data_IF_359938436697
#
_entry.id   IF_359938436697
#
_cell.length_a   1.000
_cell.length_b   1.000
_cell.length_c   1.000
_cell.angle_alpha   90.00
_cell.angle_beta   90.00
_cell.angle_gamma   90.00
#
_symmetry.space_group_name_H-M   'P 1'
#
loop_
_entity.id
_entity.type
_entity.pdbx_description
1 polymer ?
#
# COMPACT_ATOMS: atom_id res chain seq x y z
N UNK A 1 -8.39 7.72 -20.31
CA UNK A 1 -6.62 8.49 -19.64
C UNK A 1 -6.52 8.25 -18.76
N UNK A 2 -7.92 8.56 -17.69
CA UNK A 2 -6.97 7.99 -16.18
C UNK A 2 -6.64 6.87 -15.70
N UNK A 3 -6.95 5.76 -16.62
CA UNK A 3 -6.50 4.26 -16.85
C UNK A 3 -4.84 3.99 -16.67
N UNK A 4 -4.25 4.59 -17.35
CA UNK A 4 -3.57 4.86 -17.87
C UNK A 4 -1.71 5.17 -16.58
N UNK A 5 -2.95 6.38 -16.09
CA UNK A 5 -1.81 7.08 -14.82
C UNK A 5 -1.94 5.74 -13.85
N UNK A 6 -3.51 5.32 -13.36
CA UNK A 6 -3.11 5.01 -12.25
C UNK A 6 -2.23 3.89 -11.94
N UNK A 7 -2.03 2.93 -13.52
CA UNK A 7 -1.20 1.59 -13.19
C UNK A 7 0.57 2.41 -13.37
N UNK A 8 0.36 3.48 -14.09
CA UNK A 8 2.10 4.53 -13.96
C UNK A 8 2.52 4.36 -12.35
N UNK A 9 1.38 5.10 -11.80
CA UNK A 9 1.48 5.09 -10.39
C UNK A 9 1.91 4.25 -9.46
N UNK A 10 1.53 3.17 -9.76
CA UNK A 10 1.51 1.89 -9.03
C UNK A 10 3.06 1.72 -8.85
N UNK A 11 3.72 1.62 -10.55
CA UNK A 11 4.84 1.14 -10.66
C UNK A 11 6.35 2.08 -10.48
N UNK A 12 5.73 3.43 -10.63
CA UNK A 12 6.80 4.41 -9.46
C UNK A 12 6.72 4.36 -8.69
N UNK A 13 5.79 3.87 -7.82
CA UNK A 13 5.84 3.64 -5.80
C UNK A 13 6.83 2.54 -5.67
N UNK A 14 6.48 1.30 -6.50
CA UNK A 14 7.12 0.54 -6.21
C UNK A 14 8.73 0.53 -6.54
N UNK A 15 9.51 1.19 -7.43
CA UNK A 15 10.26 1.92 -7.75
C UNK A 15 11.35 2.11 -7.29
N UNK A 16 10.39 3.08 -5.89
CA UNK A 16 10.78 4.08 -4.94
C UNK A 16 10.84 3.87 -3.48
N UNK A 17 10.09 2.30 -3.14
CA UNK A 17 9.96 1.58 -2.06
C UNK A 17 11.77 0.86 -2.18
N UNK A 18 11.57 0.34 -3.55
CA UNK A 18 12.80 -0.59 -3.45
C UNK A 18 14.68 0.16 -3.53
N UNK A 19 14.32 1.70 -3.83
CA UNK A 19 15.13 2.76 -3.27
C UNK A 19 15.58 2.90 -1.95
N UNK A 20 14.56 3.06 -1.20
CA UNK A 20 14.34 2.97 -0.06
C UNK A 20 14.42 1.80 0.50
N UNK A 21 14.49 0.90 0.33
CA UNK A 21 15.09 -0.51 0.78
C UNK A 21 16.62 -0.51 0.69
N UNK A 22 17.00 -0.26 -0.56
CA UNK A 22 18.62 -0.23 -0.64
C UNK A 22 19.17 0.84 0.44
N UNK A 23 18.88 2.06 0.37
CA UNK A 23 18.66 3.17 1.54
C UNK A 23 19.32 2.61 2.68
N UNK A 24 18.19 1.53 3.17
CA UNK A 24 18.09 0.87 4.61
C UNK A 24 19.45 0.49 4.73
N UNK A 25 19.33 -1.00 3.70
CA UNK A 25 20.61 -1.69 3.59
C UNK A 25 22.13 -0.98 3.43
N UNK A 26 22.26 0.31 2.99
CA UNK A 26 23.31 0.76 2.69
C UNK A 26 23.71 1.17 4.09
N UNK A 27 22.60 2.25 4.88
CA UNK A 27 22.78 2.88 6.01
C UNK A 27 22.81 1.66 7.37
N UNK A 28 22.99 0.31 7.26
CA UNK A 28 23.21 -0.90 7.89
C UNK A 28 24.40 -1.20 7.72
N UNK A 29 25.15 -1.18 6.85
CA UNK A 29 26.15 -1.81 6.56
C UNK A 29 27.49 -0.65 6.65
N UNK A 30 26.60 0.65 6.23
CA UNK A 30 27.82 1.78 7.16
C UNK A 30 27.93 1.82 8.47
N UNK A 31 26.50 1.77 9.13
CA UNK A 31 27.18 1.41 10.46
C UNK A 31 27.84 0.53 10.87
N UNK A 32 27.97 -0.82 10.17
CA UNK A 32 28.68 -1.70 10.70
C UNK A 32 29.95 -1.17 10.16
N UNK A 33 30.06 -0.90 9.23
CA UNK A 33 31.82 -0.41 8.77
C UNK A 33 32.40 0.49 9.44
N UNK A 34 31.52 1.78 9.96
CA UNK A 34 32.61 2.61 10.66
C UNK A 34 32.64 2.00 12.07
N UNK A 35 31.93 1.41 12.95
CA UNK A 35 32.22 0.79 13.81
C UNK A 35 31.84 -0.63 14.11
N UNK A 36 32.60 -1.66 14.38
CA UNK A 36 32.17 -3.06 14.29
C UNK A 36 32.70 -4.11 15.94
N UNK A 37 31.99 -3.70 17.06
CA UNK A 37 30.39 -3.57 17.08
C UNK A 37 29.90 -2.24 17.41
N UNK A 38 28.76 -1.64 16.85
CA UNK A 38 28.47 -0.03 17.63
C UNK A 38 28.26 0.23 18.35
N UNK A 39 28.94 1.14 19.15
CA UNK A 39 29.04 1.12 20.52
C UNK A 39 28.41 2.87 20.68
N UNK A 40 29.25 3.82 19.40
CA UNK A 40 28.94 4.97 19.43
C UNK A 40 27.31 5.50 19.22
N UNK A 41 27.33 7.01 18.84
CA UNK A 41 25.47 6.86 19.12
C UNK A 41 25.53 7.30 17.18
N UNK A 42 26.32 7.71 16.18
CA UNK A 42 26.38 7.57 15.09
C UNK A 42 26.48 6.79 14.42
N UNK A 43 27.01 5.37 14.60
CA UNK A 43 26.75 4.30 14.17
C UNK A 43 25.59 3.53 14.67
N UNK A 44 25.06 3.78 15.73
CA UNK A 44 24.11 2.98 16.33
C UNK A 44 23.17 3.85 15.59
N UNK A 45 22.71 5.31 15.65
CA UNK A 45 21.84 5.77 14.95
C UNK A 45 21.71 5.10 13.34
N UNK A 46 22.75 5.09 12.52
CA UNK A 46 22.85 4.55 11.29
C UNK A 46 22.25 3.47 10.82
N UNK A 47 22.48 2.38 12.09
CA UNK A 47 21.77 0.90 11.87
C UNK A 47 20.30 1.15 12.59
N UNK A 48 20.17 1.92 13.57
CA UNK A 48 18.27 2.12 13.85
C UNK A 48 17.37 2.98 12.83
N UNK A 49 17.75 3.61 12.19
CA UNK A 49 17.75 4.40 10.82
C UNK A 49 17.51 3.20 9.42
N UNK A 50 18.61 2.80 9.33
CA UNK A 50 17.98 1.71 8.44
C UNK A 50 17.37 0.42 8.38
N UNK A 51 17.19 0.26 10.11
CA UNK A 51 16.05 -1.10 10.47
C UNK A 51 14.68 -0.55 9.75
N UNK A 52 14.71 0.92 10.58
CA UNK A 52 13.46 1.44 10.64
C UNK A 52 12.94 1.63 8.96
N UNK A 53 14.13 1.88 7.82
CA UNK A 53 13.31 2.08 6.63
C UNK A 53 13.45 0.87 6.40
N UNK A 54 14.00 -0.44 6.05
CA UNK A 54 13.72 -1.82 5.86
C UNK A 54 11.99 -2.09 6.41
N UNK A 55 11.65 -1.16 7.55
CA UNK A 55 10.31 -1.83 8.02
C UNK A 55 9.19 -1.16 7.06
N UNK A 56 9.68 0.19 6.76
CA UNK A 56 8.89 0.99 6.15
C UNK A 56 8.67 0.63 4.66
N UNK A 57 9.87 0.00 4.09
CA UNK A 57 9.93 -0.37 2.48
C UNK A 57 8.81 -2.14 2.86
N UNK A 58 9.06 -2.76 3.76
CA UNK A 58 8.37 -3.78 3.75
C UNK A 58 6.36 -3.35 4.19
N UNK A 59 6.28 -2.03 4.54
CA UNK A 59 4.98 -1.72 4.79
C UNK A 59 4.14 -1.53 3.18
N UNK A 60 5.70 -0.90 2.72
CA UNK A 60 5.57 -0.21 1.64
C UNK A 60 5.07 -0.96 0.34
N UNK A 61 5.80 -2.07 0.52
CA UNK A 61 5.31 -3.23 -0.34
C UNK A 61 3.53 -3.79 -0.16
N UNK A 62 3.66 -4.07 1.04
CA UNK A 62 2.36 -4.38 1.35
C UNK A 62 1.33 -3.31 0.54
N UNK A 63 1.40 -2.15 0.97
CA UNK A 63 0.60 -1.09 1.13
C UNK A 63 0.13 -1.12 -0.78
N UNK A 64 1.53 -1.64 -1.33
CA UNK A 64 1.02 -1.84 -3.09
C UNK A 64 -0.19 -3.00 -3.55
N UNK A 65 0.00 -3.71 -2.41
CA UNK A 65 -1.26 -4.43 -2.69
C UNK A 65 -2.26 -4.27 -2.18
N UNK A 66 -2.66 -3.74 -0.92
CA UNK A 66 -3.50 -3.81 -0.36
C UNK A 66 -4.24 -2.07 0.00
N UNK A 67 -5.12 -2.06 0.46
CA UNK A 67 -6.18 -0.83 1.00
C UNK A 67 -5.37 0.09 1.35
N UNK A 68 -5.78 1.53 0.75
CA UNK A 68 -5.49 2.85 1.23
C UNK A 68 -5.03 3.13 2.86
N UNK A 69 -5.59 2.07 4.12
CA UNK A 69 -5.13 2.26 5.34
C UNK A 69 -3.71 1.93 5.29
N UNK A 70 -3.23 1.11 4.50
CA UNK A 70 -1.42 0.52 4.72
C UNK A 70 -0.48 1.69 3.86
N UNK A 71 -0.94 2.35 3.08
CA UNK A 71 -0.75 3.71 2.16
C UNK A 71 -0.31 4.65 3.29
N UNK A 72 -0.87 4.81 4.66
CA UNK A 72 -0.99 6.00 5.45
C UNK A 72 0.43 5.59 6.45
N UNK A 73 0.29 4.21 6.90
CA UNK A 73 1.22 3.79 7.87
C UNK A 73 2.96 3.61 7.07
N UNK A 74 2.77 3.47 5.31
CA UNK A 74 3.92 3.71 4.97
C UNK A 74 4.03 5.30 4.79
N UNK A 75 3.20 6.40 5.04
CA UNK A 75 3.59 8.04 4.83
C UNK A 75 4.14 8.36 6.55
N UNK A 76 3.81 7.66 7.63
CA UNK A 76 3.82 8.45 8.82
C UNK A 76 4.95 7.49 9.28
N UNK A 77 5.53 6.15 8.73
CA UNK A 77 6.69 5.73 9.23
C UNK A 77 7.64 6.04 8.52
N UNK A 78 7.80 6.42 6.89
CA UNK A 78 8.49 7.02 6.72
C UNK A 78 8.78 8.42 6.05
N UNK A 79 7.75 9.30 7.03
CA UNK A 79 8.10 10.44 7.20
C UNK A 79 8.60 10.62 8.26
N UNK A 80 8.39 9.75 9.56
CA UNK A 80 9.49 9.85 10.65
C UNK A 80 10.65 9.71 10.74
N UNK A 81 10.87 8.22 9.55
CA UNK A 81 12.16 8.04 9.49
C UNK A 81 13.05 9.25 8.91
N UNK A 82 12.62 9.66 7.84
CA UNK A 82 12.90 11.06 7.03
C UNK A 82 13.21 11.83 7.65
N UNK A 83 12.42 12.61 9.10
CA UNK A 83 12.94 13.61 9.81
C UNK A 83 14.02 12.55 10.73
N UNK A 84 14.15 12.12 11.42
CA UNK A 84 14.83 11.32 11.74
C UNK A 84 16.26 11.39 11.23
N UNK A 85 16.45 11.31 9.98
CA UNK A 85 17.89 11.18 9.28
C UNK A 85 17.86 12.82 8.74
N UNK A 86 16.79 13.67 9.00
CA UNK A 86 17.24 15.17 8.68
C UNK A 86 17.89 15.69 9.67
N UNK A 87 17.53 14.99 11.65
CA UNK A 87 18.25 15.61 12.61
C UNK A 87 19.44 14.85 12.60
N UNK A 88 19.72 13.58 12.29
CA UNK A 88 21.65 13.03 11.92
C UNK A 88 21.99 14.26 11.14
N UNK A 89 21.80 14.29 10.16
CA UNK A 89 22.59 15.34 8.81
C UNK A 89 22.66 16.09 9.80
N UNK A 90 21.73 17.20 10.31
CA UNK A 90 21.79 18.36 11.28
C UNK A 90 22.71 18.30 12.19
N UNK A 91 23.00 17.24 13.08
CA UNK A 91 23.67 16.61 14.03
C UNK A 91 25.47 16.18 13.48
N UNK A 92 25.54 15.75 12.67
CA UNK A 92 26.69 15.42 11.60
C UNK A 92 26.94 16.90 11.17
N UNK A 93 26.53 17.92 10.80
CA UNK A 93 27.21 19.12 10.27
C UNK A 93 27.56 20.05 10.94
N UNK A 94 26.63 20.08 12.07
CA UNK A 94 26.63 21.33 13.41
C UNK A 94 27.77 20.26 14.57
N UNK A 95 27.83 19.32 14.65
CA UNK A 95 28.94 18.61 15.64
C UNK A 95 29.69 17.61 15.49
N UNK A 96 30.36 17.68 14.16
CA UNK A 96 30.90 16.90 13.60
C UNK A 96 32.11 16.62 14.07
N UNK A 97 32.95 17.41 14.83
CA UNK A 97 34.13 17.03 15.53
C UNK A 97 33.53 16.17 17.04
N UNK A 98 32.46 16.71 17.56
CA UNK A 98 32.57 16.06 18.43
C UNK A 98 31.81 14.73 18.39
N UNK A 99 31.15 14.07 17.48
CA UNK A 99 31.26 12.79 17.18
C UNK A 99 32.41 12.14 16.81
N UNK A 100 33.44 12.58 15.83
CA UNK A 100 34.65 12.31 15.60
C UNK A 100 35.51 11.94 16.99
N UNK A 101 35.53 12.81 17.63
CA UNK A 101 36.35 12.76 18.86
C UNK A 101 35.76 11.57 19.79
N UNK A 102 34.11 11.79 19.46
CA UNK A 102 33.56 10.57 20.40
C UNK A 102 34.22 8.91 20.19
N UNK A 103 34.19 8.88 19.06
CA UNK A 103 34.15 7.71 18.51
C UNK A 103 35.50 6.88 18.40
N UNK A 104 36.68 8.08 18.25
CA UNK A 104 38.00 7.87 18.49
C UNK A 104 38.43 8.96 19.28
N UNK A 105 39.57 9.17 19.90
CA UNK A 105 40.49 10.09 20.00
C UNK A 105 41.50 9.97 19.17
N UNK A 106 41.92 12.03 18.93
CA UNK A 106 43.32 11.98 17.83
C UNK A 106 44.64 11.65 19.00
N UNK A 107 44.38 11.41 20.46
CA UNK A 107 45.00 11.33 21.53
C UNK A 107 45.64 9.87 21.08
N UNK A 108 44.77 9.06 21.25
CA UNK A 108 45.03 7.51 21.04
C UNK A 108 45.21 7.04 20.14
N UNK A 109 44.95 6.86 19.34
CA UNK A 109 45.23 7.28 17.69
C UNK A 109 45.12 7.96 16.38
N UNK A 110 46.44 8.66 16.03
CA UNK A 110 45.58 9.56 14.87
C UNK A 110 45.59 9.21 13.59
N UNK A 111 46.19 7.88 13.63
CA UNK A 111 46.26 7.18 12.26
C UNK A 111 44.58 6.37 11.84
N UNK A 112 43.75 5.87 12.85
CA UNK A 112 42.75 5.68 12.85
C UNK A 112 41.59 6.67 13.12
N UNK A 113 42.01 7.70 13.74
CA UNK A 113 40.66 9.08 13.73
C UNK A 113 40.85 9.32 12.44
N UNK A 114 41.69 9.68 11.69
CA UNK A 114 41.95 10.65 10.36
C UNK A 114 40.93 9.50 9.33
N UNK A 115 41.06 8.03 9.22
CA UNK A 115 40.35 7.40 8.64
C UNK A 115 38.62 7.40 8.94
N UNK A 116 38.47 7.37 10.25
CA UNK A 116 37.10 7.50 10.19
C UNK A 116 36.48 8.76 10.20
N UNK A 117 37.54 9.99 10.72
CA UNK A 117 37.12 11.56 9.73
C UNK A 117 37.15 11.71 8.77
N UNK A 118 37.47 10.66 7.74
CA UNK A 118 37.45 10.63 6.42
C UNK A 118 36.35 10.23 5.88
N UNK A 119 36.10 9.01 6.51
CA UNK A 119 34.88 8.22 6.26
C UNK A 119 33.45 8.98 6.30
N UNK A 120 33.54 9.65 7.87
CA UNK A 120 32.24 10.34 8.44
C UNK A 120 32.11 11.30 7.28
N UNK A 121 32.99 12.17 6.99
CA UNK A 121 32.97 13.37 5.99
C UNK A 121 32.30 12.96 4.65
N UNK A 122 32.74 11.53 4.11
CA UNK A 122 31.80 10.86 3.05
C UNK A 122 30.29 10.67 3.32
N UNK A 123 30.25 9.93 4.67
CA UNK A 123 28.76 9.22 5.32
C UNK A 123 28.02 10.98 4.87
N UNK A 124 28.65 12.14 5.28
CA UNK A 124 27.56 13.12 5.63
C UNK A 124 27.03 13.87 4.50
N UNK A 125 27.64 13.45 3.11
CA UNK A 125 27.48 13.80 1.81
C UNK A 125 26.53 12.85 1.15
N UNK A 126 27.00 11.56 1.39
CA UNK A 126 25.82 10.38 0.61
C UNK A 126 24.47 10.37 1.59
N UNK A 127 24.64 10.42 2.97
CA UNK A 127 23.36 10.21 3.75
C UNK A 127 22.53 11.68 3.13
N UNK A 128 22.87 13.28 2.76
CA UNK A 128 22.04 13.96 2.57
C UNK A 128 21.37 13.67 1.16
N UNK A 129 22.26 13.00 0.15
CA UNK A 129 21.70 12.71 -1.25
C UNK A 129 20.63 11.42 -0.60
N UNK A 130 20.56 11.36 0.10
CA UNK A 130 19.75 9.98 0.61
C UNK A 130 18.59 10.57 0.86
N UNK A 131 19.10 11.69 1.74
CA UNK A 131 17.44 12.06 2.56
C UNK A 131 16.87 13.11 0.74
N UNK A 132 17.74 13.61 0.56
CA UNK A 132 17.47 14.37 -0.97
C UNK A 132 15.98 13.54 -1.87
N UNK A 133 16.37 11.95 -1.92
CA UNK A 133 15.83 10.69 -2.69
C UNK A 133 14.73 10.63 -1.93
N UNK A 134 14.80 10.77 -0.41
CA UNK A 134 13.22 10.10 -0.08
C UNK A 134 12.54 11.07 0.50
N UNK A 135 13.14 12.26 0.43
CA UNK A 135 11.73 13.51 0.52
C UNK A 135 11.53 13.80 -0.80
N UNK A 136 11.85 13.46 -1.70
CA UNK A 136 11.37 13.17 -3.54
C UNK A 136 10.17 11.57 -3.64
N UNK A 137 10.72 10.68 -2.87
CA UNK A 137 9.74 9.57 -2.64
C UNK A 137 8.79 9.78 -2.01
N UNK A 138 8.80 10.46 -0.81
CA UNK A 138 7.59 10.85 0.30
C UNK A 138 6.95 11.86 -0.96
N UNK A 139 7.37 12.78 -1.39
CA UNK A 139 6.16 14.20 -2.24
C UNK A 139 5.55 13.47 -3.67
N UNK A 140 6.06 12.29 -3.87
CA UNK A 140 5.91 11.51 -5.32
C UNK A 140 4.42 10.45 -4.01
N UNK A 141 4.83 9.87 -3.38
CA UNK A 141 3.49 9.30 -2.58
C UNK A 141 2.67 10.22 -1.98
N UNK A 142 2.56 11.53 -1.72
CA UNK A 142 1.78 12.41 -1.25
C UNK A 142 1.17 12.92 -2.52
N UNK A 143 1.05 13.05 -3.78
CA UNK A 143 1.26 13.73 -4.97
C UNK A 143 0.37 12.05 -5.75
N UNK A 144 0.77 11.17 -5.43
CA UNK A 144 0.03 10.30 -5.92
C UNK A 144 -1.81 9.86 -4.49
N UNK A 145 -1.44 10.27 -3.67
CA UNK A 145 -2.80 10.53 -2.65
C UNK A 145 -3.93 11.11 -2.74
N UNK A 146 -3.51 12.50 -3.72
CA UNK A 146 -4.19 13.08 -4.61
C UNK A 146 -5.00 12.96 -5.55
N UNK A 147 -4.07 12.27 -6.72
CA UNK A 147 -4.27 11.69 -7.54
C UNK A 147 -5.59 10.42 -7.82
N UNK A 148 -4.94 9.48 -6.73
CA UNK A 148 -5.82 8.41 -6.72
C UNK A 148 -7.06 8.82 -6.17
N UNK A 149 -7.74 9.21 -6.85
CA UNK A 149 -9.60 8.63 -6.50
C UNK A 149 -10.16 7.83 -5.66
N UNK A 150 -10.36 7.58 -4.23
CA UNK A 150 -10.62 6.49 -3.54
C UNK A 150 -12.04 6.08 -4.45
N UNK A 151 -11.26 4.37 -4.99
CA UNK A 151 -12.74 3.27 -5.45
C UNK A 151 -13.09 3.27 -3.48
N UNK A 152 -14.00 3.72 -3.31
CA UNK A 152 -14.55 3.15 -2.69
C UNK A 152 -14.84 1.68 -2.71
N UNK A 153 -15.13 0.80 -1.76
CA UNK A 153 -15.19 -0.54 -2.13
C UNK A 153 -16.75 -0.96 -2.07
N UNK A 154 -17.45 0.56 -2.18
CA UNK A 154 -19.10 0.68 -2.24
C UNK A 154 -20.09 1.46 -3.43
N UNK A 155 -18.87 1.88 -4.27
CA UNK A 155 -19.70 2.21 -5.36
C UNK A 155 -20.18 1.21 -6.29
N UNK A 156 -21.13 0.30 -5.68
CA UNK A 156 -21.71 -0.58 -6.82
C UNK A 156 -22.77 -0.51 -7.51
N UNK A 157 -22.63 1.06 -7.90
CA UNK A 157 -23.75 1.85 -8.82
C UNK A 157 -23.14 2.73 -9.63
N UNK A 158 -21.63 2.07 -9.99
CA UNK A 158 -21.05 2.56 -11.42
C UNK A 158 -22.52 2.42 -12.40
N UNK A 159 -22.67 3.47 -13.69
CA UNK A 159 -23.74 3.38 -14.47
C UNK A 159 -23.92 2.75 -15.63
N UNK A 160 -22.19 2.13 -15.70
CA UNK A 160 -21.88 1.01 -16.62
C UNK A 160 -22.54 -0.40 -16.13
N UNK A 161 -22.31 -0.42 -14.68
CA UNK A 161 -22.62 -1.96 -14.23
C UNK A 161 -24.38 -1.73 -14.01
N UNK A 162 -24.87 -0.68 -13.33
CA UNK A 162 -26.30 -0.69 -13.90
C UNK A 162 -26.79 -0.63 -15.60
N UNK A 163 -26.16 -0.05 -15.95
CA UNK A 163 -26.21 -0.88 -17.25
C UNK A 163 -26.29 -2.09 -18.00
N UNK A 164 -25.15 -2.82 -17.45
CA UNK A 164 -24.72 -4.60 -17.60
C UNK A 164 -26.38 -5.14 -16.79
N UNK A 165 -26.53 -4.31 -15.24
CA UNK A 165 -27.65 -5.03 -14.46
C UNK A 165 -29.06 -4.29 -15.10
N UNK A 166 -29.56 -3.74 -16.53
CA UNK A 166 -30.52 -3.09 -16.56
C UNK A 166 -30.62 -4.58 -18.24
N UNK A 167 -29.65 -4.62 -18.71
CA UNK A 167 -29.34 -5.45 -19.52
C UNK A 167 -29.90 -6.74 -19.67
N UNK A 168 -29.09 -7.41 -18.11
CA UNK A 168 -29.21 -8.88 -17.87
C UNK A 168 -30.65 -8.61 -17.26
N UNK A 169 -31.11 -7.75 -16.38
CA UNK A 169 -32.55 -8.46 -15.47
C UNK A 169 -33.69 -8.03 -16.74
N UNK A 170 -33.50 -7.17 -17.97
CA UNK A 170 -34.57 -7.33 -19.39
C UNK A 170 -34.91 -8.27 -20.01
N UNK A 171 -33.22 -9.10 -20.21
CA UNK A 171 -33.32 -10.33 -20.87
C UNK A 171 -33.64 -11.37 -19.87
N UNK A 172 -33.49 -11.33 -18.61
CA UNK A 172 -34.14 -12.07 -17.80
C UNK A 172 -36.01 -12.12 -17.75
N UNK A 173 -36.24 -10.96 -17.44
CA UNK A 173 -37.35 -10.42 -17.95
C UNK A 173 -38.49 -10.97 -18.86
N UNK A 174 -37.47 -10.69 -20.51
CA UNK A 174 -38.29 -11.46 -21.37
C UNK A 174 -37.69 -13.12 -21.57
N UNK A 175 -36.77 -13.85 -20.67
CA UNK A 175 -36.85 -15.00 -20.70
C UNK A 175 -38.15 -15.26 -19.71
N UNK A 176 -38.23 -14.76 -18.81
CA UNK A 176 -39.56 -15.18 -17.92
C UNK A 176 -40.88 -14.77 -18.60
N UNK A 177 -41.17 -13.90 -19.40
CA UNK A 177 -42.21 -13.66 -19.99
C UNK A 177 -42.61 -14.98 -20.86
N UNK A 178 -41.56 -15.47 -21.64
CA UNK A 178 -41.40 -16.16 -22.92
C UNK A 178 -41.92 -17.56 -22.36
N UNK A 179 -41.76 -17.83 -21.24
CA UNK A 179 -41.38 -19.12 -20.57
C UNK A 179 -42.50 -19.04 -19.94
N UNK A 180 -43.72 -17.71 -19.59
CA UNK A 180 -44.93 -18.04 -18.87
C UNK A 180 -46.02 -17.92 -19.95
N UNK A 181 -45.70 -17.24 -20.87
CA UNK A 181 -46.58 -17.32 -22.06
C UNK A 181 -46.39 -18.34 -22.69
N UNK A 182 -45.71 -19.17 -22.77
CA UNK A 182 -45.44 -20.56 -23.44
C UNK A 182 -45.78 -22.20 -22.54
N UNK A 183 -46.42 -21.43 -21.61
CA UNK A 183 -47.25 -22.96 -20.42
C UNK A 183 -47.59 -22.45 -19.26
N UNK A 184 -48.80 -22.82 -19.63
CA UNK A 184 -49.59 -22.74 -17.64
C UNK A 184 -49.12 -23.76 -16.66
N UNK A 185 -48.54 -24.57 -17.31
CA UNK A 185 -47.71 -25.80 -16.18
C UNK A 185 -46.53 -26.14 -15.89
N UNK A 186 -45.59 -24.79 -16.47
CA UNK A 186 -43.93 -25.12 -16.44
C UNK A 186 -43.41 -24.03 -15.40
N UNK A 187 -44.45 -23.45 -14.26
CA UNK A 187 -43.97 -22.14 -14.14
C UNK A 187 -43.15 -22.17 -13.06
N UNK A 188 -43.38 -23.75 -12.42
CA UNK A 188 -42.54 -24.06 -11.54
C UNK A 188 -40.93 -24.45 -11.47
N UNK A 189 -40.86 -24.72 -12.47
CA UNK A 189 -39.54 -25.09 -12.89
C UNK A 189 -39.01 -24.30 -13.81
N UNK A 190 -39.22 -23.05 -13.98
CA UNK A 190 -38.59 -22.19 -14.46
C UNK A 190 -38.23 -21.08 -13.26
N UNK A 191 -39.18 -21.04 -12.13
CA UNK A 191 -38.69 -20.47 -11.02
C UNK A 191 -37.37 -21.22 -10.49
N UNK A 192 -37.54 -22.24 -10.38
CA UNK A 192 -36.43 -22.72 -9.30
C UNK A 192 -35.04 -22.62 -10.25
N UNK A 193 -35.22 -22.76 -11.63
CA UNK A 193 -33.65 -22.52 -12.05
C UNK A 193 -33.45 -20.80 -12.25
N UNK A 194 -34.39 -19.93 -11.78
CA UNK A 194 -33.87 -18.80 -11.55
C UNK A 194 -33.21 -18.86 -9.88
N UNK A 195 -34.05 -19.23 -9.15
CA UNK A 195 -33.55 -19.24 -7.73
C UNK A 195 -32.12 -20.12 -7.77
N UNK A 196 -32.16 -21.40 -8.59
CA UNK A 196 -30.86 -21.89 -8.45
C UNK A 196 -29.78 -21.12 -8.74
N UNK A 197 -29.73 -20.03 -10.19
CA UNK A 197 -28.80 -18.89 -10.29
C UNK A 197 -28.78 -17.65 -9.14
N UNK A 198 -29.76 -17.42 -9.08
CA UNK A 198 -29.83 -16.43 -7.67
C UNK A 198 -28.84 -17.13 -6.59
N UNK A 199 -28.74 -18.26 -6.26
CA UNK A 199 -28.52 -18.73 -4.93
C UNK A 199 -26.75 -19.32 -5.49
N UNK A 200 -26.45 -19.72 -6.47
CA UNK A 200 -24.95 -19.62 -7.09
C UNK A 200 -24.58 -18.22 -6.94
N UNK A 201 -24.96 -17.31 -7.27
CA UNK A 201 -24.31 -16.08 -7.41
C UNK A 201 -24.42 -15.35 -6.38
N UNK A 202 -25.44 -15.13 -5.60
CA UNK A 202 -25.89 -14.26 -4.26
C UNK A 202 -25.12 -15.61 -2.61
N UNK A 203 -24.52 -16.59 -2.74
CA UNK A 203 -24.59 -17.20 -1.87
C UNK A 203 -26.39 -17.96 -0.77
N UNK A 204 -25.85 -18.17 0.25
CA UNK A 204 -27.15 -18.39 1.30
C UNK A 204 -27.73 -16.86 2.22
N UNK A 205 -27.06 -16.09 1.44
CA UNK A 205 -27.98 -14.48 1.89
C UNK A 205 -29.12 -14.63 1.64
N UNK A 206 -29.51 -14.93 0.46
CA UNK A 206 -31.15 -15.56 0.23
C UNK A 206 -31.46 -16.50 1.14
N UNK A 207 -32.04 -15.78 2.71
CA UNK A 207 -33.09 -16.49 3.35
C UNK A 207 -34.39 -16.28 2.66
N UNK A 208 -34.77 -17.60 1.64
CA UNK A 208 -35.76 -17.20 1.09
C UNK A 208 -36.48 -18.64 1.96
N UNK A 209 -37.81 -17.67 2.69
CA UNK A 209 -38.67 -17.83 3.37
C UNK A 209 -39.44 -19.35 2.68
N UNK A 210 -38.91 -20.40 3.67
CA UNK A 210 -39.63 -22.13 3.19
C UNK A 210 -41.04 -21.90 3.01
N UNK A 211 -41.88 -21.03 2.81
CA UNK A 211 -43.15 -21.10 2.19
C UNK A 211 -43.58 -20.18 1.26
N UNK A 212 -43.20 -19.83 0.22
CA UNK A 212 -43.22 -19.18 -0.94
C UNK A 212 -44.45 -19.62 -1.60
N UNK A 213 -44.37 -21.41 -1.65
CA UNK A 213 -45.38 -21.70 -2.18
C UNK A 213 -46.95 -21.50 -2.11
N UNK A 214 -47.25 -21.10 -0.23
CA UNK A 214 -47.94 -20.78 0.23
C UNK A 214 -48.66 -19.10 0.07
N UNK A 215 -47.83 -18.20 0.11
CA UNK A 215 -47.68 -17.12 -0.66
C UNK A 215 -48.03 -17.05 -2.21
N UNK A 216 -48.12 -17.53 -3.11
CA UNK A 216 -48.44 -17.91 -4.47
C UNK A 216 -49.75 -18.50 -5.05
N UNK A 217 -50.47 -18.61 -4.05
CA UNK A 217 -51.95 -19.15 -4.11
C UNK A 217 -52.52 -18.16 -4.60
N UNK A 218 -52.46 -17.75 -6.09
CA UNK A 218 -53.37 -16.63 -7.06
C UNK A 218 -54.16 -17.57 -7.50
N UNK A 219 -55.82 -17.63 -6.70
CA UNK A 219 -56.52 -17.83 -7.49
C UNK A 219 -57.26 -17.22 -8.46
N UNK A 220 -57.01 -18.15 -9.78
CA UNK A 220 -57.75 -17.89 -11.04
C UNK A 220 -59.08 -18.28 -10.70
N UNK A 221 -59.94 -17.37 -10.47
CA UNK A 221 -61.29 -17.59 -10.52
C UNK A 221 -61.30 -17.68 -12.08
N UNK A 222 -62.04 -18.66 -12.82
CA UNK A 222 -62.65 -18.62 -13.48
C UNK A 222 -63.96 -18.02 -13.95
#
# INVERSE_FOLDING_TARGET
MACSCARASGISMRIAIFFNLAIGVALIIFGCKVQNPPKDFAPVMFVVLGTINLFASILGFWGSYHKKRVLVGFLICGGFSTLLQVALVLALLFAFESVAQKIESPTQNPAKYDKVAKQLSIARWVVLGFVVVEVFTLTMAVLLRFVIKEEQPYNSFDAETAQQRSSTLSSLARDIEKFASKSKTMSERAYDKVRSKMAAKYGNYSSTDADWKSKAKISWRT
#
